data_IF_478509388409
#
_entry.id   IF_478509388409
#
_cell.length_a   1.000
_cell.length_b   1.000
_cell.length_c   1.000
_cell.angle_alpha   90.00
_cell.angle_beta   90.00
_cell.angle_gamma   90.00
#
_symmetry.space_group_name_H-M   'P 1'
#
loop_
_entity.id
_entity.type
_entity.pdbx_description
1 polymer ?
#
# COMPACT_ATOMS: atom_id res chain seq x y z
N UNK A 1 -4.95 16.21 -9.02
CA UNK A 1 -4.65 14.84 -9.41
C UNK A 1 -3.75 14.57 -10.82
N UNK A 2 -2.56 14.17 -10.28
CA UNK A 2 -1.87 14.04 -11.39
C UNK A 2 -2.13 12.45 -12.69
N UNK A 3 -2.67 13.18 -13.79
CA UNK A 3 -3.01 12.19 -14.79
C UNK A 3 -1.38 12.09 -15.41
N UNK A 4 -1.09 10.97 -14.88
CA UNK A 4 0.48 10.21 -15.78
C UNK A 4 -0.32 10.24 -17.46
N UNK A 5 0.09 10.78 -18.02
CA UNK A 5 0.49 10.81 -19.31
C UNK A 5 1.01 9.50 -19.94
N UNK A 6 1.07 8.14 -19.83
CA UNK A 6 1.59 7.15 -20.16
C UNK A 6 0.59 6.84 -21.18
N UNK A 7 0.72 6.56 -22.39
CA UNK A 7 0.11 5.56 -23.21
C UNK A 7 0.35 4.20 -22.75
N UNK A 8 -0.43 3.77 -22.07
CA UNK A 8 -0.34 2.45 -21.87
C UNK A 8 -0.93 1.65 -23.36
N UNK A 9 -0.92 0.72 -24.01
CA UNK A 9 -1.46 -0.77 -24.72
C UNK A 9 -2.70 -0.87 -23.87
N UNK A 10 -2.75 -0.32 -22.80
CA UNK A 10 -3.87 -0.82 -22.16
C UNK A 10 -5.08 0.45 -21.54
N UNK A 11 -6.24 0.32 -21.89
CA UNK A 11 -7.01 0.91 -21.51
C UNK A 11 -7.60 0.67 -20.06
N UNK A 12 -7.89 1.73 -19.50
CA UNK A 12 -9.26 1.57 -18.00
C UNK A 12 -10.31 0.91 -18.44
N UNK A 13 -10.65 -0.25 -17.32
CA UNK A 13 -11.69 -1.16 -17.14
C UNK A 13 -12.84 0.04 -17.44
N UNK A 14 -13.87 0.52 -18.45
CA UNK A 14 -14.70 1.13 -17.89
C UNK A 14 -16.58 0.29 -17.92
N UNK A 15 -17.36 1.18 -17.75
CA UNK A 15 -18.86 0.45 -18.19
C UNK A 15 -18.62 0.93 -19.24
N UNK A 16 -19.60 -0.29 -20.34
CA UNK A 16 -19.87 0.00 -21.53
C UNK A 16 -21.41 0.68 -22.05
N UNK A 17 -22.00 0.96 -20.93
CA UNK A 17 -23.44 1.49 -20.93
C UNK A 17 -24.71 0.64 -21.09
N UNK A 18 -23.94 -0.87 -21.91
CA UNK A 18 -24.96 -1.55 -21.79
C UNK A 18 -25.40 -2.36 -20.32
N UNK A 19 -26.35 -2.24 -19.68
CA UNK A 19 -26.51 -2.61 -18.48
C UNK A 19 -26.62 -4.41 -19.01
N UNK A 20 -25.79 -5.04 -17.53
CA UNK A 20 -25.87 -6.66 -17.81
C UNK A 20 -27.90 -7.33 -17.10
N UNK A 21 -28.04 -8.05 -18.17
CA UNK A 21 -29.42 -8.27 -18.17
C UNK A 21 -29.43 -9.73 -16.61
N UNK A 22 -28.81 -10.24 -16.24
CA UNK A 22 -28.64 -11.19 -14.88
C UNK A 22 -27.26 -11.56 -15.04
N UNK A 23 -26.95 -11.42 -13.92
CA UNK A 23 -25.48 -11.24 -13.09
C UNK A 23 -25.72 -12.36 -11.67
N UNK A 24 -24.90 -12.87 -11.80
CA UNK A 24 -24.41 -13.85 -9.87
C UNK A 24 -24.20 -13.07 -8.89
N UNK A 25 -24.39 -13.26 -7.82
CA UNK A 25 -23.80 -12.52 -6.59
C UNK A 25 -22.18 -11.89 -7.39
N UNK A 26 -21.08 -13.00 -7.30
CA UNK A 26 -20.24 -12.75 -7.34
C UNK A 26 -19.92 -11.21 -8.40
N UNK A 27 -20.32 -11.42 -9.69
CA UNK A 27 -20.36 -10.19 -10.75
C UNK A 27 -20.72 -9.42 -10.35
N UNK A 28 -22.24 -9.24 -9.73
CA UNK A 28 -22.56 -8.09 -8.86
C UNK A 28 -21.72 -7.37 -8.48
N UNK A 29 -21.05 -7.75 -7.38
CA UNK A 29 -20.15 -7.31 -6.54
C UNK A 29 -18.90 -6.69 -7.42
N UNK A 30 -18.10 -7.61 -8.19
CA UNK A 30 -17.16 -6.96 -9.26
C UNK A 30 -17.70 -5.88 -10.29
N UNK A 31 -19.14 -6.31 -10.48
CA UNK A 31 -19.37 -4.81 -11.44
C UNK A 31 -19.98 -3.65 -10.41
N UNK A 32 -20.04 -3.93 -9.21
CA UNK A 32 -20.43 -2.47 -8.67
C UNK A 32 -19.33 -1.71 -7.78
N UNK A 33 -18.46 -2.84 -8.15
CA UNK A 33 -17.35 -2.07 -7.30
C UNK A 33 -16.47 -1.53 -8.63
N UNK A 34 -16.27 -1.92 -10.22
CA UNK A 34 -15.65 -1.08 -11.25
C UNK A 34 -16.60 -0.10 -11.64
N UNK A 35 -18.28 0.07 -11.76
CA UNK A 35 -18.81 0.94 -11.47
C UNK A 35 -18.90 1.90 -10.51
N UNK A 36 -18.63 1.80 -9.46
CA UNK A 36 -18.30 3.10 -8.29
C UNK A 36 -16.67 3.28 -8.67
N UNK A 37 -15.63 2.58 -9.14
CA UNK A 37 -14.47 3.27 -8.95
C UNK A 37 -14.61 4.45 -10.58
N UNK A 38 -15.03 3.84 -11.73
CA UNK A 38 -15.13 4.65 -12.43
C UNK A 38 -16.21 6.02 -12.18
N UNK A 39 -17.26 6.03 -11.28
CA UNK A 39 -18.13 7.12 -11.30
C UNK A 39 -16.92 8.12 -10.12
N UNK A 40 -16.66 7.33 -9.38
CA UNK A 40 -15.13 8.20 -8.27
C UNK A 40 -14.73 9.32 -8.95
N UNK A 41 -14.33 8.99 -10.41
CA UNK A 41 -12.97 9.30 -10.98
C UNK A 41 -13.81 10.85 -11.23
N UNK A 42 -14.98 11.05 -11.33
CA UNK A 42 -15.54 12.46 -11.76
C UNK A 42 -16.29 13.27 -10.54
N UNK A 43 -16.31 12.64 -9.40
CA UNK A 43 -15.99 13.24 -8.34
C UNK A 43 -14.82 14.31 -7.58
N UNK A 44 -14.99 15.51 -6.63
CA UNK A 44 -14.05 15.92 -6.39
C UNK A 44 -13.47 15.37 -5.15
N UNK A 45 -12.26 15.72 -4.57
CA UNK A 45 -11.63 15.44 -3.84
C UNK A 45 -12.29 14.98 -2.57
N UNK A 46 -11.67 14.45 -1.85
CA UNK A 46 -12.33 14.56 -0.35
C UNK A 46 -11.64 15.18 0.61
N UNK A 47 -12.27 16.24 1.07
CA UNK A 47 -11.48 17.30 2.53
C UNK A 47 -11.71 17.10 3.77
N UNK A 48 -10.92 16.78 4.08
CA UNK A 48 -10.82 16.66 5.46
C UNK A 48 -9.88 17.96 6.33
N UNK A 49 -10.94 18.44 7.51
CA UNK A 49 -10.31 19.14 8.40
C UNK A 49 -9.22 18.39 9.55
N UNK A 50 -8.28 18.62 9.69
CA UNK A 50 -6.84 18.37 10.26
C UNK A 50 -6.45 19.16 11.38
N UNK A 51 -6.82 18.72 12.81
CA UNK A 51 -6.68 19.96 14.04
C UNK A 51 -5.43 19.05 14.32
N UNK A 52 -4.00 19.99 14.52
CA UNK A 52 -3.05 19.86 15.44
C UNK A 52 -2.86 19.96 16.45
N UNK A 53 -2.76 19.46 17.84
CA UNK A 53 -2.59 19.95 18.79
C UNK A 53 -1.09 19.80 19.54
N UNK A 54 -0.24 20.54 19.86
CA UNK A 54 0.82 20.39 20.96
C UNK A 54 0.70 20.75 22.11
N UNK A 55 1.40 19.47 23.17
CA UNK A 55 1.00 19.69 24.14
C UNK A 55 2.19 19.82 24.96
N UNK A 56 2.90 21.11 25.94
CA UNK A 56 3.87 20.89 26.41
C UNK A 56 4.34 20.42 28.15
N UNK A 57 4.78 19.96 27.96
CA UNK A 57 4.94 19.12 29.77
C UNK A 57 6.30 19.31 29.88
N UNK A 58 6.95 20.39 30.59
CA UNK A 58 8.04 20.77 31.14
C UNK A 58 9.04 21.06 29.45
N UNK A 59 10.04 19.98 29.24
CA UNK A 59 10.86 19.86 28.20
C UNK A 59 10.40 18.93 27.39
N UNK A 60 9.14 18.59 27.34
CA UNK A 60 8.56 17.12 26.52
C UNK A 60 7.22 17.91 25.94
N UNK A 61 6.63 17.71 24.41
CA UNK A 61 5.93 17.87 23.78
C UNK A 61 4.88 16.49 23.28
N UNK A 62 4.08 16.68 23.15
CA UNK A 62 3.14 15.86 23.08
C UNK A 62 2.49 16.33 21.79
N UNK A 63 2.15 15.34 20.47
CA UNK A 63 1.46 15.79 19.46
C UNK A 63 0.31 14.95 19.18
N UNK A 64 -0.96 15.38 19.06
CA UNK A 64 -1.88 14.95 18.78
C UNK A 64 -2.67 15.45 17.78
N UNK A 65 -3.11 14.40 16.67
CA UNK A 65 -3.65 15.07 15.63
C UNK A 65 -5.00 14.35 15.77
N UNK A 66 -6.29 15.30 14.92
CA UNK A 66 -7.49 14.98 15.01
C UNK A 66 -8.00 14.94 13.64
N UNK A 67 -8.62 14.19 12.62
CA UNK A 67 -9.23 14.79 11.27
C UNK A 67 -10.74 14.14 11.21
N UNK A 68 -11.48 15.12 10.44
CA UNK A 68 -12.88 15.04 10.66
C UNK A 68 -13.16 15.43 8.55
N UNK A 69 -13.75 14.45 8.39
CA UNK A 69 -14.05 14.24 7.41
C UNK A 69 -15.15 15.89 6.75
N UNK A 70 -14.81 16.91 6.00
CA UNK A 70 -15.61 18.06 6.18
C UNK A 70 -16.19 18.10 4.52
N UNK A 71 -15.75 17.13 3.57
CA UNK A 71 -16.17 17.40 2.41
C UNK A 71 -16.05 15.85 2.12
N UNK A 72 -17.43 14.75 1.82
CA UNK A 72 -17.08 13.81 1.28
C UNK A 72 -16.27 13.03 -0.45
N UNK A 73 -16.26 14.16 -0.81
CA UNK A 73 -16.56 14.29 -2.56
C UNK A 73 -16.40 12.86 -3.01
N UNK A 74 -15.17 12.03 -3.62
CA UNK A 74 -15.32 10.64 -3.72
C UNK A 74 -15.64 9.31 -3.42
N UNK A 75 -15.15 9.97 -1.98
CA UNK A 75 -15.70 8.88 -0.80
C UNK A 75 -17.34 8.60 -0.99
N UNK A 76 -18.13 9.08 -1.18
CA UNK A 76 -19.31 8.97 -1.37
C UNK A 76 -20.08 7.62 -2.39
N UNK A 77 -18.96 8.00 -3.20
CA UNK A 77 -19.65 6.89 -4.57
C UNK A 77 -18.93 5.28 -4.31
N UNK A 78 -17.81 5.75 -3.73
CA UNK A 78 -16.76 4.58 -3.71
C UNK A 78 -17.10 3.56 -2.03
N UNK A 79 -18.28 4.07 -1.47
CA UNK A 79 -18.69 3.77 -0.26
C UNK A 79 -17.25 2.80 0.68
N UNK A 80 -16.55 3.69 0.68
CA UNK A 80 -15.18 3.24 1.98
C UNK A 80 -15.63 4.01 2.79
N UNK A 81 -15.45 3.44 4.16
CA UNK A 81 -16.01 3.93 5.06
C UNK A 81 -15.37 5.15 6.02
N UNK A 82 -16.47 5.86 6.66
CA UNK A 82 -15.69 6.91 7.47
C UNK A 82 -14.77 6.52 7.94
N UNK A 83 -13.22 6.59 8.20
CA UNK A 83 -12.48 6.46 8.99
C UNK A 83 -12.18 7.77 9.61
N UNK A 84 -13.99 8.06 10.48
CA UNK A 84 -13.21 9.52 11.51
C UNK A 84 -12.41 8.77 12.25
N UNK A 85 -11.23 9.81 12.56
CA UNK A 85 -10.52 10.22 13.53
C UNK A 85 -11.20 10.73 14.58
N UNK A 86 -11.16 10.74 15.95
CA UNK A 86 -12.49 12.06 16.78
C UNK A 86 -11.74 13.14 16.81
N UNK A 87 -12.75 14.32 15.99
CA UNK A 87 -12.77 15.57 16.43
C UNK A 87 -11.94 15.64 17.37
N UNK A 88 -10.56 16.47 17.88
CA UNK A 88 -10.08 16.88 18.83
C UNK A 88 -11.08 18.11 19.65
N UNK A 89 -11.52 18.10 20.66
CA UNK A 89 -11.70 18.91 21.83
C UNK A 89 -11.51 20.15 21.64
N UNK A 90 -11.73 21.25 21.11
CA UNK A 90 -11.63 22.60 20.88
C UNK A 90 -10.92 23.13 22.39
N UNK A 91 -9.06 23.32 21.94
CA UNK A 91 -8.40 24.33 22.81
C UNK A 91 -7.72 25.73 22.78
N UNK A 92 -8.23 26.60 23.49
CA UNK A 92 -7.16 28.14 22.85
C UNK A 92 -5.75 27.88 23.05
N UNK A 93 -4.68 28.28 22.27
CA UNK A 93 -3.34 28.37 22.36
C UNK A 93 -2.65 29.10 23.66
N UNK A 94 -2.18 28.63 24.73
CA UNK A 94 -1.80 28.65 25.97
C UNK A 94 -2.90 27.93 27.03
N UNK A 95 -3.78 27.44 26.63
CA UNK A 95 -5.02 26.74 27.79
C UNK A 95 -4.00 25.67 28.83
N UNK A 96 -3.94 25.65 30.28
CA UNK A 96 -3.41 24.60 31.34
C UNK A 96 -4.42 24.00 30.59
N UNK A 97 -3.64 22.62 30.45
CA UNK A 97 -4.04 21.30 30.26
C UNK A 97 -4.15 20.38 31.67
N UNK A 98 -4.86 20.49 32.40
CA UNK A 98 -4.68 19.46 33.71
C UNK A 98 -4.49 17.93 33.36
N UNK A 99 -3.39 17.53 33.81
CA UNK A 99 -2.94 15.72 33.73
C UNK A 99 -3.85 15.25 35.02
N UNK A 100 -4.98 14.63 34.79
CA UNK A 100 -5.42 13.72 35.09
C UNK A 100 -4.81 12.54 35.24
N UNK A 101 -4.39 11.82 34.71
CA UNK A 101 -3.60 10.23 34.79
C UNK A 101 -2.39 9.96 33.91
N UNK A 102 -1.50 9.51 34.12
CA UNK A 102 -0.33 9.11 33.51
C UNK A 102 -0.47 7.46 33.75
N UNK A 103 -0.43 7.03 32.86
CA UNK A 103 -0.11 5.35 32.47
C UNK A 103 0.74 5.03 31.55
N UNK A 104 2.06 4.38 32.47
CA UNK A 104 3.29 3.73 31.68
C UNK A 104 2.81 2.44 31.05
N UNK A 105 1.95 2.28 29.93
CA UNK A 105 1.99 0.92 28.85
C UNK A 105 3.15 0.54 28.41
N UNK A 106 3.45 -1.18 29.08
CA UNK A 106 4.32 -1.80 28.41
C UNK A 106 4.16 -2.54 27.41
N UNK A 107 4.90 -2.11 26.41
CA UNK A 107 4.39 -2.46 24.66
C UNK A 107 5.62 -2.93 24.08
N UNK A 108 5.08 -4.41 23.44
CA UNK A 108 6.10 -4.82 21.92
C UNK A 108 6.28 -4.31 20.46
N UNK A 109 6.79 -4.31 20.23
CA UNK A 109 7.21 -3.80 18.48
C UNK A 109 6.30 -5.00 17.79
N UNK A 110 5.43 -4.88 16.93
CA UNK A 110 4.62 -5.67 16.49
C UNK A 110 5.70 -6.25 15.49
N UNK A 111 5.61 -7.49 14.65
CA UNK A 111 6.40 -7.47 13.74
C UNK A 111 5.46 -7.11 12.18
N UNK A 112 5.94 -6.55 11.10
CA UNK A 112 5.13 -6.26 10.13
C UNK A 112 3.98 -7.00 9.69
N UNK A 113 3.04 -6.75 9.23
CA UNK A 113 2.43 -7.72 8.69
C UNK A 113 2.44 -8.55 7.40
N UNK A 114 2.34 -9.89 7.41
CA UNK A 114 2.71 -10.57 6.44
C UNK A 114 1.82 -10.04 5.01
N UNK A 115 2.06 -10.36 3.85
CA UNK A 115 1.59 -9.65 2.35
C UNK A 115 0.57 -10.67 2.29
N UNK A 116 -0.37 -9.86 2.00
CA UNK A 116 -1.84 -10.03 0.90
C UNK A 116 -1.52 -10.16 -0.12
N UNK A 117 -2.25 -10.68 -0.97
CA UNK A 117 -2.09 -10.67 -2.75
C UNK A 117 -2.49 -9.40 -3.30
N UNK A 118 -3.20 -8.61 -2.24
CA UNK A 118 -3.74 -6.97 -3.14
C UNK A 118 -2.32 -6.35 -2.46
N UNK A 119 -1.39 -6.32 -1.12
CA UNK A 119 -0.46 -5.64 -0.89
C UNK A 119 1.37 -6.36 -2.02
N UNK A 120 1.12 -7.54 -1.79
CA UNK A 120 2.19 -7.84 -2.83
C UNK A 120 1.98 -7.43 -4.39
N UNK A 121 0.82 -7.36 -5.28
CA UNK A 121 0.66 -6.61 -6.25
C UNK A 121 1.44 -5.37 -5.81
N UNK A 122 0.48 -4.55 -5.02
CA UNK A 122 1.24 -2.84 -4.73
C UNK A 122 2.41 -2.96 -4.50
N UNK A 123 3.11 -4.39 -4.32
CA UNK A 123 4.68 -3.92 -3.58
C UNK A 123 5.29 -4.17 -5.09
N UNK A 124 4.68 -5.10 -5.94
CA UNK A 124 5.31 -5.56 -7.00
C UNK A 124 5.42 -4.30 -8.19
N UNK A 125 4.01 -3.41 -8.05
CA UNK A 125 4.11 -1.89 -8.40
C UNK A 125 5.28 -1.37 -8.09
N UNK A 126 5.42 -1.17 -7.19
CA UNK A 126 6.21 0.22 -6.41
C UNK A 126 7.64 -1.05 -5.77
N UNK A 127 8.06 -1.87 -6.65
CA UNK A 127 9.51 -2.47 -6.02
C UNK A 127 10.69 -1.68 -6.11
N UNK A 128 10.90 -0.99 -7.37
CA UNK A 128 11.49 0.18 -7.48
C UNK A 128 11.65 1.23 -7.06
N UNK A 129 11.18 1.67 -6.03
CA UNK A 129 11.24 2.88 -4.95
C UNK A 129 11.66 2.55 -4.02
N UNK A 130 11.68 0.98 -3.86
CA UNK A 130 12.73 0.90 -2.47
C UNK A 130 14.04 0.04 -2.36
N UNK A 131 14.70 0.30 -3.82
CA UNK A 131 16.03 0.28 -4.07
C UNK A 131 16.59 1.27 -3.59
N UNK A 132 18.04 0.70 -2.81
CA UNK A 132 18.49 2.01 -2.34
C UNK A 132 19.63 2.98 -3.71
N UNK A 133 19.79 1.96 -4.48
CA UNK A 133 20.54 2.16 -5.81
C UNK A 133 20.12 3.04 -6.64
N UNK A 134 20.54 4.41 -6.75
CA UNK A 134 19.61 5.16 -7.28
C UNK A 134 19.69 5.22 -9.02
N UNK A 135 21.11 4.59 -9.81
CA UNK A 135 20.45 4.31 -10.66
C UNK A 135 19.87 2.84 -11.47
N UNK A 136 19.73 1.76 -10.82
CA UNK A 136 18.87 0.90 -10.34
C UNK A 136 17.65 1.18 -10.07
N UNK A 137 17.31 2.12 -9.26
CA UNK A 137 16.20 2.95 -8.51
C UNK A 137 15.29 3.42 -9.88
N UNK A 138 15.83 4.81 -10.54
CA UNK A 138 15.38 5.05 -11.92
C UNK A 138 15.13 4.23 -13.08
N UNK A 139 15.88 2.86 -13.40
CA UNK A 139 15.86 1.92 -14.02
C UNK A 139 14.15 1.19 -14.04
N UNK A 140 13.90 1.21 -12.61
CA UNK A 140 13.02 0.07 -11.94
C UNK A 140 11.72 1.39 -11.93
N UNK A 141 12.42 2.30 -11.53
CA UNK A 141 11.22 3.25 -11.03
C UNK A 141 9.67 3.43 -11.82
N UNK A 142 9.57 3.18 -13.37
CA UNK A 142 8.24 3.08 -14.00
C UNK A 142 8.20 1.73 -14.92
N UNK A 143 9.01 1.00 -14.15
CA UNK A 143 7.98 -1.15 -14.51
C UNK A 143 7.69 -1.78 -13.36
N UNK A 144 8.39 -1.64 -12.22
CA UNK A 144 7.94 -2.86 -11.09
C UNK A 144 8.52 -3.93 -11.46
N UNK A 145 7.56 -4.76 -10.66
CA UNK A 145 7.86 -6.28 -10.88
C UNK A 145 6.65 -7.17 -11.98
N UNK A 146 6.87 -7.24 -13.40
CA UNK A 146 6.17 -7.71 -13.81
C UNK A 146 5.07 -6.47 -14.57
N UNK A 147 4.25 -6.88 -15.68
CA UNK A 147 2.93 -5.98 -16.03
C UNK A 147 2.02 -6.23 -14.95
N UNK A 148 0.83 -5.22 -14.93
CA UNK A 148 -0.63 -5.51 -14.64
C UNK A 148 -1.00 -6.74 -15.00
N UNK A 149 -0.91 -7.07 -16.52
CA UNK A 149 -1.26 -7.94 -16.73
C UNK A 149 -0.88 -9.57 -16.16
N UNK A 150 0.71 -9.39 -16.09
CA UNK A 150 1.15 -11.00 -15.47
C UNK A 150 1.32 -10.76 -14.21
N UNK A 151 0.90 -9.81 -13.61
CA UNK A 151 1.57 -10.08 -12.26
C UNK A 151 0.59 -10.92 -11.35
N UNK A 152 -0.65 -10.72 -11.29
CA UNK A 152 -1.33 -12.19 -10.68
C UNK A 152 -1.33 -13.28 -11.45
N UNK A 153 -0.74 -14.02 -12.52
CA UNK A 153 -0.73 -15.37 -13.10
C UNK A 153 1.10 -15.39 -12.49
N UNK A 154 1.95 -14.63 -12.39
CA UNK A 154 3.24 -14.95 -11.35
C UNK A 154 3.25 -15.25 -10.09
N UNK A 155 2.42 -14.21 -9.46
CA UNK A 155 2.02 -14.55 -7.56
C UNK A 155 0.97 -16.22 -7.85
N UNK A 156 -0.05 -17.07 -8.62
CA UNK A 156 -0.49 -17.79 -9.02
C UNK A 156 0.48 -19.22 -9.06
N UNK A 157 1.14 -18.87 -10.05
CA UNK A 157 2.66 -19.55 -10.76
C UNK A 157 3.43 -20.18 -9.53
N UNK A 158 3.89 -18.95 -8.16
CA UNK A 158 4.61 -18.86 -7.12
C UNK A 158 3.98 -19.96 -6.08
N UNK A 159 2.82 -20.01 -6.36
CA UNK A 159 1.83 -21.23 -5.52
C UNK A 159 1.83 -22.48 -5.84
N UNK A 160 1.56 -22.74 -7.09
CA UNK A 160 1.30 -23.75 -7.55
C UNK A 160 2.68 -24.57 -7.96
N UNK A 161 3.85 -23.89 -7.99
CA UNK A 161 4.96 -24.37 -7.89
C UNK A 161 5.53 -24.25 -6.11
N UNK A 162 4.52 -24.43 -5.15
CA UNK A 162 4.96 -24.38 -3.65
C UNK A 162 6.23 -23.28 -2.79
N UNK A 163 6.34 -22.47 -3.86
CA UNK A 163 7.85 -21.49 -2.98
C UNK A 163 6.54 -20.81 -2.54
N UNK A 164 4.89 -20.48 -2.12
CA UNK A 164 4.16 -19.32 -1.01
C UNK A 164 2.84 -20.40 -1.22
N UNK A 165 2.55 -20.22 -0.15
CA UNK A 165 0.69 -20.99 -0.01
C UNK A 165 0.06 -19.93 0.93
N UNK A 166 -1.35 -19.64 0.41
CA UNK A 166 -2.29 -18.99 1.02
C UNK A 166 -2.75 -19.55 2.25
N UNK A 167 -2.67 -18.80 3.51
CA UNK A 167 -3.70 -18.84 4.94
C UNK A 167 -4.25 -17.79 5.05
N UNK A 168 -5.72 -18.39 4.72
CA UNK A 168 -6.69 -16.87 4.92
C UNK A 168 -6.72 -15.87 3.97
N UNK A 169 -6.04 -14.92 4.08
CA UNK A 169 -5.64 -13.79 3.61
C UNK A 169 -3.86 -13.64 2.88
N UNK A 170 -3.55 -14.10 4.06
CA UNK A 170 -2.10 -14.10 3.90
C UNK A 170 -1.33 -15.00 3.08
N UNK A 171 -0.18 -14.72 2.36
CA UNK A 171 0.82 -15.45 2.13
C UNK A 171 1.73 -15.48 2.74
N UNK A 172 2.48 -16.89 2.85
CA UNK A 172 3.41 -17.85 3.41
C UNK A 172 4.60 -18.04 2.67
N UNK A 173 5.62 -17.53 2.75
CA UNK A 173 6.67 -18.37 2.12
C UNK A 173 6.69 -19.90 2.38
N UNK A 174 7.03 -20.49 1.93
CA UNK A 174 7.61 -22.14 1.65
C UNK A 174 8.78 -22.39 1.76
N UNK A 175 9.83 -23.38 2.43
CA UNK A 175 10.64 -24.03 2.41
C UNK A 175 11.92 -24.15 1.27
N UNK A 176 10.80 -24.36 -0.08
CA UNK A 176 11.68 -24.10 -1.14
C UNK A 176 12.01 -22.60 -1.26
N UNK A 177 11.23 -21.98 -1.39
CA UNK A 177 11.29 -20.01 -1.18
C UNK A 177 12.74 -19.77 -0.86
N UNK A 178 12.35 -20.17 0.63
CA UNK A 178 13.64 -19.81 1.64
C UNK A 178 14.83 -20.79 0.66
N UNK A 179 14.93 -21.81 0.33
CA UNK A 179 16.65 -22.68 -0.37
C UNK A 179 17.07 -22.02 -1.59
N UNK A 180 15.78 -21.41 -2.42
CA UNK A 180 16.15 -20.65 -3.41
C UNK A 180 16.98 -19.32 -3.62
N UNK A 181 16.03 -18.31 -2.38
CA UNK A 181 17.09 -17.57 -1.74
C UNK A 181 18.12 -17.14 -1.09
N UNK A 182 18.31 -18.47 -0.25
CA UNK A 182 19.50 -18.57 0.16
C UNK A 182 20.76 -19.00 -1.05
N UNK A 183 20.30 -19.63 -2.01
CA UNK A 183 21.42 -20.09 -3.23
C UNK A 183 21.62 -18.84 -3.84
N UNK A 184 20.53 -18.09 -4.07
CA UNK A 184 20.72 -16.70 -5.28
C UNK A 184 21.52 -15.32 -5.00
N UNK A 185 21.23 -16.10 -3.08
CA UNK A 185 22.26 -14.56 -2.81
C UNK A 185 24.00 -15.09 -2.40
N UNK A 186 24.12 -16.52 -2.17
CA UNK A 186 25.55 -16.93 -2.12
C UNK A 186 26.10 -17.10 -3.55
N UNK A 187 25.22 -17.12 -4.91
CA UNK A 187 25.71 -16.70 -6.29
C UNK A 187 25.74 -15.62 -6.74
N UNK A 188 25.15 -14.34 -6.00
CA UNK A 188 25.68 -12.95 -6.00
C UNK A 188 26.63 -12.58 -5.40
N UNK A 189 26.88 -13.03 -4.05
CA UNK A 189 27.95 -12.75 -3.49
C UNK A 189 29.26 -13.00 -4.10
N UNK A 190 29.03 -14.48 -4.93
CA UNK A 190 30.63 -15.01 -5.60
C UNK A 190 30.96 -14.02 -6.99
N UNK A 191 30.33 -13.71 -7.49
CA UNK A 191 30.31 -12.76 -8.68
C UNK A 191 30.86 -11.71 -8.54
N UNK A 192 30.15 -10.79 -7.33
CA UNK A 192 30.64 -9.86 -7.10
C UNK A 192 32.53 -9.88 -6.56
N UNK A 193 32.28 -10.52 -5.74
CA UNK A 193 34.09 -10.91 -5.72
C UNK A 193 34.99 -11.34 -6.56
N UNK A 194 34.05 -11.98 -7.80
CA UNK A 194 35.18 -12.48 -8.65
C UNK A 194 35.65 -11.26 -9.74
N UNK A 195 34.71 -10.52 -9.42
CA UNK A 195 34.74 -8.94 -10.12
C UNK A 195 35.87 -7.91 -9.33
N UNK A 196 35.92 -8.02 -7.82
CA UNK A 196 36.25 -7.48 -7.27
C UNK A 196 38.06 -7.50 -7.91
N UNK A 197 37.86 -8.76 -7.89
CA UNK A 197 39.83 -9.85 -7.70
C UNK A 197 40.18 -9.30 -9.48
N UNK A 198 39.79 -8.91 -10.10
CA UNK A 198 39.85 -8.63 -11.73
C UNK A 198 40.56 -6.93 -12.23
N UNK A 199 40.30 -6.32 -11.06
CA UNK A 199 40.88 -4.92 -11.14
C UNK A 199 42.13 -5.09 -10.51
N UNK A 200 42.44 -5.95 -9.61
CA UNK A 200 43.80 -5.70 -8.58
C UNK A 200 44.99 -6.64 -9.29
N UNK A 201 44.99 -6.96 -10.87
CA UNK A 201 45.96 -7.03 -12.02
C UNK A 201 46.12 -6.60 -13.07
#
# INVERSE_FOLDING_TARGET
MCIRDRISDHFAIIPTGQLPKTLNEVEQKIFDLVVRRFLAVFYPAAEYDVTVRITTVGAHQFKTEGKVLAEPGWLEVAGKGRTQREALTPVKPGEPAAVKDVVVSAMQTKAPARYTEATLLSAMETAGKKLEDDELRGAMADKGLGTPATRASIIEGLIEQKYMRREERDLHPMAKAFQLITLLKAVSYTHLRAHETRHDL
#
